data_IF_251422420164
#
_entry.id   IF_251422420164
#
_cell.length_a   1.000
_cell.length_b   1.000
_cell.length_c   1.000
_cell.angle_alpha   90.00
_cell.angle_beta   90.00
_cell.angle_gamma   90.00
#
_symmetry.space_group_name_H-M   'P 1'
#
loop_
_entity.id
_entity.type
_entity.pdbx_description
1 polymer ?
#
# COMPACT_ATOMS: atom_id res chain seq x y z
N UNK A 1 25.98 -13.79 -16.66
CA UNK A 1 25.14 -12.96 -15.75
C UNK A 1 23.56 -13.31 -15.44
N UNK A 2 23.64 -13.31 -14.19
CA UNK A 2 21.88 -14.00 -13.54
C UNK A 2 21.36 -12.81 -14.01
N UNK A 3 19.95 -13.41 -14.92
CA UNK A 3 19.10 -12.87 -15.24
C UNK A 3 18.17 -12.41 -13.54
N UNK A 4 18.07 -11.70 -12.98
CA UNK A 4 16.85 -11.89 -12.02
C UNK A 4 15.53 -12.22 -12.46
N UNK A 5 15.24 -13.03 -13.33
CA UNK A 5 13.90 -13.27 -14.08
C UNK A 5 12.37 -13.15 -12.68
N UNK A 6 12.81 -13.68 -11.57
CA UNK A 6 11.97 -14.28 -10.59
C UNK A 6 11.03 -12.35 -10.09
N UNK A 7 12.35 -11.98 -10.36
CA UNK A 7 11.65 -10.10 -10.04
C UNK A 7 10.75 -9.09 -11.17
N UNK A 8 11.07 -9.89 -11.90
CA UNK A 8 10.52 -9.49 -13.20
C UNK A 8 9.29 -10.32 -13.69
N UNK A 9 8.18 -9.65 -12.99
CA UNK A 9 6.30 -10.64 -13.06
C UNK A 9 6.32 -10.74 -14.51
N UNK A 10 6.77 -9.51 -15.51
CA UNK A 10 6.64 -9.51 -16.75
C UNK A 10 7.13 -10.89 -17.66
N UNK A 11 8.44 -11.23 -17.00
CA UNK A 11 8.90 -13.00 -17.58
C UNK A 11 8.54 -13.92 -16.86
N UNK A 12 7.62 -13.61 -16.25
CA UNK A 12 6.59 -14.83 -15.32
C UNK A 12 5.84 -15.57 -16.19
N UNK A 13 5.37 -17.29 -16.33
CA UNK A 13 4.38 -17.79 -17.13
C UNK A 13 2.83 -16.69 -16.59
N UNK A 14 1.85 -16.48 -17.10
CA UNK A 14 0.50 -16.08 -17.27
C UNK A 14 0.01 -16.76 -15.73
N UNK A 15 -0.33 -16.35 -14.83
CA UNK A 15 -1.13 -16.81 -13.04
C UNK A 15 -0.06 -17.54 -12.30
N UNK A 16 1.18 -17.09 -12.26
CA UNK A 16 2.10 -17.97 -11.31
C UNK A 16 2.66 -16.83 -10.56
N UNK A 17 2.01 -15.42 -11.03
CA UNK A 17 2.53 -14.44 -9.93
C UNK A 17 0.97 -13.70 -9.44
N UNK A 18 0.91 -13.33 -8.18
CA UNK A 18 -0.10 -12.88 -7.18
C UNK A 18 0.85 -11.62 -6.37
N UNK A 19 -0.34 -11.32 -6.51
CA UNK A 19 -0.02 -9.24 -5.71
C UNK A 19 0.56 -9.60 -3.79
N UNK A 20 1.07 -9.33 -3.42
CA UNK A 20 1.50 -8.83 -2.10
C UNK A 20 0.10 -8.41 -1.19
N UNK A 21 -0.73 -7.55 -2.26
CA UNK A 21 -1.80 -6.84 -1.74
C UNK A 21 -2.79 -7.44 -1.77
N UNK A 22 -3.30 -8.46 -2.72
CA UNK A 22 -4.46 -9.30 -2.88
C UNK A 22 -5.41 -9.74 -1.89
N UNK A 23 -4.44 -10.24 -0.52
CA UNK A 23 -5.40 -10.35 1.10
C UNK A 23 -5.70 -9.11 1.05
N UNK A 24 -5.14 -7.64 1.41
CA UNK A 24 -5.09 -6.89 2.32
C UNK A 24 -6.38 -6.06 1.71
N UNK A 25 -6.73 -6.00 0.53
CA UNK A 25 -7.22 -4.73 -0.53
C UNK A 25 -8.78 -5.63 -1.16
N UNK A 26 -8.98 -7.34 -0.64
CA UNK A 26 -9.75 -7.87 -1.20
C UNK A 26 -11.18 -7.56 -0.62
N UNK A 27 -11.37 -6.64 -0.05
CA UNK A 27 -12.98 -6.08 0.58
C UNK A 27 -12.45 -4.39 0.54
N UNK A 28 -11.75 -4.06 -0.17
CA UNK A 28 -11.61 -2.28 -0.35
C UNK A 28 -12.05 -1.94 -1.69
N UNK A 29 -12.60 -0.61 -1.11
CA UNK A 29 -12.84 0.17 -2.41
C UNK A 29 -12.32 0.68 -3.38
N UNK A 30 -11.90 0.18 -4.79
CA UNK A 30 -10.56 0.53 -5.64
C UNK A 30 -10.63 1.73 -6.09
N UNK A 31 -11.97 2.95 -5.64
CA UNK A 31 -11.78 4.07 -6.03
C UNK A 31 -11.29 4.71 -4.68
N UNK A 32 -11.11 4.34 -3.74
CA UNK A 32 -10.20 5.03 -2.51
C UNK A 32 -8.76 3.94 -2.38
N UNK A 33 -8.63 3.21 -2.91
CA UNK A 33 -7.31 2.79 -2.55
C UNK A 33 -7.18 1.64 -3.36
N UNK A 34 -6.37 1.44 -4.55
CA UNK A 34 -5.95 0.52 -5.94
C UNK A 34 -4.49 -0.22 -5.69
N UNK A 35 -4.66 -1.70 -5.64
CA UNK A 35 -3.60 -2.31 -5.96
C UNK A 35 -2.71 -2.03 -7.37
N UNK A 36 -1.76 -1.24 -7.41
CA UNK A 36 -0.82 -1.19 -8.63
C UNK A 36 0.81 -1.93 -8.13
N UNK A 37 0.45 -3.31 -7.97
CA UNK A 37 1.90 -4.15 -7.71
C UNK A 37 2.61 -4.21 -9.16
N UNK A 38 1.40 -4.21 -9.88
CA UNK A 38 2.46 -5.02 -11.39
C UNK A 38 2.06 -3.50 -12.15
N UNK A 39 2.61 -2.03 -11.52
CA UNK A 39 3.48 -1.02 -12.43
C UNK A 39 4.75 -1.57 -12.85
N UNK A 40 5.17 -0.93 -13.40
CA UNK A 40 6.52 -0.92 -14.61
C UNK A 40 7.51 -0.40 -13.42
N UNK A 41 8.51 -0.51 -12.90
CA UNK A 41 9.16 -0.62 -12.15
C UNK A 41 10.97 -0.77 -12.34
N UNK A 42 11.49 0.36 -12.32
CA UNK A 42 12.95 0.12 -13.06
C UNK A 42 13.83 0.92 -12.05
N UNK A 43 14.50 0.21 -11.48
CA UNK A 43 16.00 0.92 -10.40
C UNK A 43 16.71 1.16 -11.92
N UNK A 44 17.42 2.25 -11.23
CA UNK A 44 18.88 2.83 -12.17
C UNK A 44 19.95 3.10 -10.90
N UNK A 45 21.17 2.70 -11.34
CA UNK A 45 22.15 3.22 -10.28
C UNK A 45 23.34 3.48 -11.28
N UNK A 46 23.94 4.51 -11.10
CA UNK A 46 25.24 5.18 -12.58
C UNK A 46 24.29 6.48 -12.55
N UNK A 47 25.09 7.24 -13.24
CA UNK A 47 24.85 8.85 -13.42
C UNK A 47 23.32 8.98 -13.65
N UNK A 48 22.60 9.48 -13.60
CA UNK A 48 20.99 10.03 -13.42
C UNK A 48 21.10 11.01 -14.59
N UNK A 49 22.46 11.86 -14.52
CA UNK A 49 22.08 12.78 -15.59
C UNK A 49 22.07 12.62 -16.86
N UNK A 50 22.62 11.09 -17.55
CA UNK A 50 21.89 10.08 -18.79
C UNK A 50 20.74 9.81 -19.23
N UNK A 51 19.95 9.93 -18.05
CA UNK A 51 18.68 9.37 -18.53
C UNK A 51 17.51 10.41 -18.72
N UNK A 52 17.12 9.98 -19.70
CA UNK A 52 16.06 10.77 -20.00
C UNK A 52 14.65 10.07 -20.31
N UNK A 53 13.89 10.57 -19.07
CA UNK A 53 12.58 9.76 -19.41
C UNK A 53 12.01 9.44 -20.73
N UNK A 54 11.42 8.54 -21.18
CA UNK A 54 9.95 8.67 -22.03
C UNK A 54 8.58 9.50 -21.80
N UNK A 55 7.68 9.58 -22.77
CA UNK A 55 6.38 9.99 -22.19
C UNK A 55 5.55 9.54 -21.34
N UNK A 56 5.69 8.39 -21.27
CA UNK A 56 5.05 7.89 -20.01
C UNK A 56 5.86 7.08 -18.88
N UNK A 57 7.19 8.05 -18.73
CA UNK A 57 8.09 7.75 -17.62
C UNK A 57 8.15 8.58 -17.01
N UNK A 58 8.24 8.15 -15.42
CA UNK A 58 8.26 9.05 -14.55
C UNK A 58 9.63 8.92 -13.60
N UNK A 59 10.91 9.42 -13.49
CA UNK A 59 11.63 8.96 -12.98
C UNK A 59 12.46 10.18 -12.09
N UNK A 60 11.98 9.60 -10.85
CA UNK A 60 12.28 9.96 -9.45
C UNK A 60 13.89 9.81 -8.80
N UNK A 61 14.09 10.64 -8.15
CA UNK A 61 16.00 10.45 -8.30
C UNK A 61 15.46 10.74 -6.36
N UNK A 62 16.66 9.43 -6.27
CA UNK A 62 16.52 8.77 -4.46
C UNK A 62 18.14 10.08 -3.88
N UNK A 63 19.15 10.23 -4.91
CA UNK A 63 20.27 10.30 -5.31
C UNK A 63 20.83 10.88 -6.92
N UNK A 64 22.00 11.51 -7.01
CA UNK A 64 22.72 11.44 -8.13
C UNK A 64 22.87 10.61 -9.01
N UNK A 65 23.55 9.42 -8.14
CA UNK A 65 23.31 7.65 -8.39
C UNK A 65 22.42 7.09 -8.43
N UNK A 66 21.17 7.11 -8.13
CA UNK A 66 20.29 6.30 -7.53
C UNK A 66 18.90 6.58 -7.75
N UNK A 67 17.82 6.29 -8.33
CA UNK A 67 16.87 6.58 -8.71
C UNK A 67 15.84 5.42 -9.29
N UNK A 68 14.18 5.84 -9.11
CA UNK A 68 13.53 4.87 -9.92
C UNK A 68 12.93 5.52 -10.77
N UNK A 69 12.93 4.45 -11.95
CA UNK A 69 11.86 5.02 -13.45
C UNK A 69 10.69 4.30 -13.43
N UNK A 70 9.34 4.86 -13.22
CA UNK A 70 7.91 4.25 -13.20
C UNK A 70 7.57 4.83 -14.83
N UNK A 71 7.00 3.19 -15.71
CA UNK A 71 6.86 3.32 -16.56
C UNK A 71 5.27 2.34 -16.75
N UNK A 72 4.85 2.60 -18.10
CA UNK A 72 3.45 1.94 -18.56
C UNK A 72 4.15 0.96 -19.79
N UNK A 73 5.54 0.98 -20.27
CA UNK A 73 6.52 0.18 -21.30
C UNK A 73 6.49 -0.80 -20.24
N UNK A 74 6.88 -1.83 -21.08
CA UNK A 74 7.58 -2.97 -20.54
C UNK A 74 8.69 -2.76 -19.97
N UNK A 75 9.04 -2.96 -18.90
CA UNK A 75 10.00 -2.78 -17.67
C UNK A 75 11.57 -3.56 -18.42
N UNK A 76 11.02 -4.39 -19.21
CA UNK A 76 12.73 -5.11 -19.80
C UNK A 76 13.36 -4.16 -21.07
N UNK A 77 12.42 -3.91 -21.58
CA UNK A 77 12.95 -2.94 -22.79
C UNK A 77 13.29 -1.93 -22.66
N UNK A 78 12.67 -1.36 -21.15
CA UNK A 78 13.12 0.27 -20.37
C UNK A 78 14.50 -0.40 -19.83
N UNK A 79 15.13 -1.34 -18.97
CA UNK A 79 16.15 -1.64 -18.95
C UNK A 79 17.38 -1.76 -20.01
N UNK A 80 16.85 -2.36 -20.72
CA UNK A 80 17.59 -2.90 -22.22
C UNK A 80 18.30 -1.07 -22.99
N UNK A 81 17.14 -0.35 -23.15
CA UNK A 81 17.19 1.29 -23.26
C UNK A 81 18.01 1.96 -22.61
N UNK A 82 18.15 1.80 -20.87
CA UNK A 82 18.90 2.62 -20.26
C UNK A 82 20.14 1.97 -20.06
N UNK A 83 20.54 0.92 -20.22
CA UNK A 83 22.20 -0.09 -20.04
C UNK A 83 22.81 0.53 -21.67
N UNK A 84 21.93 0.71 -22.84
CA UNK A 84 22.77 1.47 -23.81
C UNK A 84 23.14 2.56 -24.07
N UNK A 85 22.71 3.17 -22.75
CA UNK A 85 23.36 4.98 -22.17
C UNK A 85 24.37 4.99 -21.04
N UNK A 86 24.38 3.74 -20.89
CA UNK A 86 25.47 3.28 -19.47
C UNK A 86 25.42 3.26 -18.54
N UNK A 87 24.37 3.62 -18.11
CA UNK A 87 24.08 3.26 -16.58
C UNK A 87 23.75 1.47 -16.36
N UNK A 88 23.68 0.76 -15.37
CA UNK A 88 22.88 0.07 -14.51
C UNK A 88 21.29 0.13 -14.15
N UNK A 89 20.41 -0.78 -15.05
CA UNK A 89 19.45 -0.76 -14.67
C UNK A 89 19.00 -2.32 -14.56
N UNK A 90 18.12 -2.21 -13.28
CA UNK A 90 16.80 -3.25 -12.91
C UNK A 90 15.47 -3.36 -12.84
N UNK A 91 14.99 -4.41 -13.53
CA UNK A 91 13.45 -4.34 -13.16
C UNK A 91 13.19 -5.10 -11.78
N UNK A 92 12.45 -4.00 -11.38
CA UNK A 92 12.26 -3.49 -9.69
C UNK A 92 11.12 -4.07 -9.39
N UNK A 93 10.22 -4.16 -10.93
CA UNK A 93 9.02 -4.54 -10.61
C UNK A 93 7.73 -5.06 -9.62
N UNK A 94 8.81 -6.82 -9.03
CA UNK A 94 8.61 -7.59 -8.51
C UNK A 94 9.24 -7.02 -7.33
N UNK A 95 10.09 -6.09 -6.68
CA UNK A 95 10.68 -5.70 -5.38
C UNK A 95 9.61 -4.25 -4.81
N UNK A 96 9.30 -3.54 -5.24
CA UNK A 96 8.08 -2.31 -4.61
C UNK A 96 6.75 -3.13 -5.51
N UNK A 97 5.91 -2.87 -4.03
CA UNK A 97 4.35 -2.98 -4.25
C UNK A 97 3.87 -1.59 -4.61
N UNK A 98 2.98 -1.58 -5.59
CA UNK A 98 2.18 -0.25 -5.47
C UNK A 98 0.80 -0.34 -5.05
N UNK A 99 0.77 1.25 -4.36
CA UNK A 99 -0.64 0.98 -4.13
C UNK A 99 -1.40 2.61 -4.63
N UNK A 100 -2.21 2.68 -5.26
CA UNK A 100 -3.23 4.23 -5.16
C UNK A 100 -3.69 4.48 -4.02
N UNK A 101 -3.87 5.67 -3.80
CA UNK A 101 -4.63 6.29 -2.49
C UNK A 101 -5.18 7.24 -2.67
N UNK A 102 -6.85 7.70 -2.53
CA UNK A 102 -7.44 8.55 -2.71
C UNK A 102 -7.35 9.55 -1.60
N UNK A 103 -7.30 10.86 -1.61
CA UNK A 103 -7.77 11.97 -0.61
C UNK A 103 -6.18 12.20 0.06
N UNK A 104 -6.35 13.53 -0.25
CA UNK A 104 -4.82 14.36 0.61
C UNK A 104 -5.13 14.40 2.00
N UNK A 105 -5.98 14.17 2.41
CA UNK A 105 -6.36 13.83 4.13
C UNK A 105 -6.06 12.57 4.79
N UNK A 106 -6.11 11.62 3.98
CA UNK A 106 -5.18 10.63 4.51
C UNK A 106 -3.99 10.53 4.15
N UNK A 107 -3.72 10.93 3.08
CA UNK A 107 -1.95 10.97 2.54
C UNK A 107 -1.28 12.01 4.19
N UNK A 108 -1.90 13.03 4.60
CA UNK A 108 -1.37 13.84 5.47
C UNK A 108 -1.28 12.84 6.97
N UNK A 109 -2.22 11.92 7.18
CA UNK A 109 -2.33 11.12 7.69
C UNK A 109 -1.06 9.80 8.10
N UNK A 110 -0.91 9.34 6.76
CA UNK A 110 0.05 8.51 6.46
C UNK A 110 1.62 9.52 6.17
N UNK A 111 1.74 10.25 6.17
CA UNK A 111 3.12 10.89 5.87
C UNK A 111 3.64 12.11 6.24
N UNK A 112 4.56 12.42 6.79
CA UNK A 112 5.22 13.86 6.77
C UNK A 112 5.74 14.06 5.25
N UNK A 113 5.89 13.85 4.47
CA UNK A 113 6.30 14.45 2.98
C UNK A 113 5.30 15.77 2.72
N UNK A 114 6.25 16.62 2.11
CA UNK A 114 5.42 17.73 1.81
C UNK A 114 4.92 16.78 0.54
N UNK A 115 3.34 17.41 0.17
CA UNK A 115 2.33 16.84 -0.86
C UNK A 115 2.42 17.51 -2.10
N UNK A 116 2.41 19.27 -1.52
CA UNK A 116 3.07 19.79 -3.07
C UNK A 116 4.61 19.97 -3.52
N UNK A 117 5.10 19.07 -2.67
CA UNK A 117 6.81 19.26 -2.96
C UNK A 117 6.98 17.31 -3.95
N UNK A 118 6.06 16.66 -4.00
CA UNK A 118 5.90 15.62 -4.84
C UNK A 118 6.86 15.70 -6.39
N UNK A 119 7.17 14.20 -6.68
CA UNK A 119 7.18 13.13 -6.39
C UNK A 119 8.71 13.14 -5.57
N UNK A 120 8.74 12.19 -4.16
CA UNK A 120 9.59 11.93 -3.01
C UNK A 120 9.76 10.71 -2.58
N UNK A 121 11.06 10.81 -1.80
CA UNK A 121 10.77 9.30 -0.92
C UNK A 121 11.55 9.58 0.54
N UNK A 122 10.96 8.94 1.12
CA UNK A 122 10.34 9.14 2.73
C UNK A 122 9.41 8.51 3.46
N UNK A 123 9.54 8.69 4.79
CA UNK A 123 8.93 8.49 5.93
C UNK A 123 7.23 7.83 5.82
N UNK A 124 6.73 6.65 5.38
CA UNK A 124 5.45 6.67 5.74
C UNK A 124 4.99 5.71 6.80
N UNK A 125 3.81 5.93 7.21
CA UNK A 125 3.52 5.58 8.70
C UNK A 125 4.54 5.46 9.53
N UNK A 126 5.23 6.67 9.90
CA UNK A 126 6.33 6.74 10.35
C UNK A 126 7.42 6.17 10.30
N UNK A 127 7.66 4.82 9.56
CA UNK A 127 9.06 3.97 9.60
C UNK A 127 9.07 2.90 8.84
N UNK A 128 8.23 3.07 7.35
CA UNK A 128 8.38 2.61 6.74
C UNK A 128 8.88 3.60 4.98
N UNK A 129 9.89 3.15 4.93
CA UNK A 129 10.43 4.27 3.88
C UNK A 129 9.83 3.59 2.36
N UNK A 130 8.91 4.95 1.32
CA UNK A 130 8.19 4.80 0.71
C UNK A 130 8.58 5.89 -0.59
N UNK A 131 8.33 5.39 -1.58
CA UNK A 131 8.43 6.70 -3.11
C UNK A 131 6.56 7.06 -3.38
N UNK A 132 6.42 8.26 -2.84
CA UNK A 132 5.35 8.88 -3.08
C UNK A 132 5.50 9.71 -4.76
N UNK A 133 4.04 9.28 -4.86
CA UNK A 133 3.65 10.12 -6.70
C UNK A 133 2.73 10.91 -6.72
N UNK A 134 2.43 11.76 -6.64
CA UNK A 134 0.78 12.72 -7.22
C UNK A 134 0.15 12.70 -8.48
N UNK A 135 -0.77 11.90 -8.41
CA UNK A 135 -1.23 11.68 -10.07
C UNK A 135 -2.35 13.17 -10.31
N UNK A 136 -2.72 13.04 -10.78
CA UNK A 136 -4.03 14.54 -11.57
C UNK A 136 -5.10 14.51 -9.98
N UNK A 137 -5.07 15.05 -9.23
CA UNK A 137 -6.10 15.84 -8.12
C UNK A 137 -5.60 15.31 -6.55
N UNK A 138 -6.13 14.33 -6.20
CA UNK A 138 -6.05 13.95 -4.26
C UNK A 138 -5.68 12.59 -4.66
N UNK A 139 -4.96 12.13 -5.70
CA UNK A 139 -4.76 10.52 -6.04
C UNK A 139 -3.07 10.21 -5.88
N UNK A 140 -2.75 9.50 -5.27
CA UNK A 140 -1.39 9.44 -5.03
C UNK A 140 -0.73 7.94 -5.10
N UNK A 141 0.36 7.39 -5.48
CA UNK A 141 1.31 6.26 -5.93
C UNK A 141 1.86 6.43 -4.83
N UNK A 142 1.87 5.01 -3.86
CA UNK A 142 2.70 4.68 -2.84
C UNK A 142 3.52 3.87 -3.26
N UNK A 143 4.74 3.32 -2.93
CA UNK A 143 5.74 2.49 -3.41
C UNK A 143 6.39 2.16 -2.68
N UNK A 144 6.42 1.10 -1.72
CA UNK A 144 6.87 -0.13 -1.09
C UNK A 144 7.69 -1.12 -1.14
N UNK A 145 8.79 -1.59 0.02
CA UNK A 145 9.16 -2.61 -0.59
C UNK A 145 7.96 -4.07 -0.51
N UNK A 146 7.94 -4.84 -1.40
CA UNK A 146 6.83 -6.04 -1.08
C UNK A 146 6.62 -6.81 -0.02
N UNK A 147 8.02 -7.05 0.58
CA UNK A 147 7.82 -8.11 1.98
C UNK A 147 6.81 -7.10 3.16
N UNK A 148 6.64 -5.59 3.02
CA UNK A 148 6.09 -4.76 4.00
C UNK A 148 4.65 -4.34 3.00
N UNK A 149 3.70 -4.86 2.29
CA UNK A 149 2.92 -4.36 1.47
C UNK A 149 1.66 -4.66 1.81
N UNK A 150 1.69 -5.61 2.51
CA UNK A 150 0.65 -6.21 3.16
C UNK A 150 0.11 -5.58 4.47
N UNK A 151 1.12 -5.13 5.14
CA UNK A 151 0.87 -4.34 6.96
C UNK A 151 0.97 -2.99 6.27
N UNK A 152 1.72 -2.83 5.64
CA UNK A 152 0.87 -1.49 4.72
C UNK A 152 -0.54 -1.02 4.72
N UNK A 153 -0.55 -2.13 3.70
CA UNK A 153 -2.31 -1.51 3.18
C UNK A 153 -3.15 -1.95 4.28
N UNK A 154 -3.24 -2.84 5.21
CA UNK A 154 -4.03 -3.01 6.23
C UNK A 154 -4.12 -1.57 7.26
N UNK A 155 -2.57 -1.02 7.53
CA UNK A 155 -2.57 0.29 8.06
C UNK A 155 -3.54 1.20 7.45
N UNK A 156 -3.15 1.70 6.00
CA UNK A 156 -3.84 2.52 5.21
C UNK A 156 -5.28 2.48 5.15
N UNK A 157 -5.80 1.07 4.91
CA UNK A 157 -7.59 0.82 5.16
C UNK A 157 -7.74 1.66 7.15
N UNK A 158 -7.20 0.94 7.88
CA UNK A 158 -7.59 1.60 8.96
C UNK A 158 -7.53 2.78 9.32
N UNK A 159 -5.95 3.71 8.72
CA UNK A 159 -6.49 4.91 8.51
C UNK A 159 -7.60 5.69 7.56
N UNK A 160 -7.78 4.97 6.86
CA UNK A 160 -8.82 5.21 5.95
C UNK A 160 -10.11 4.84 6.69
N UNK A 161 -10.66 4.28 7.63
CA UNK A 161 -11.75 3.85 8.62
C UNK A 161 -11.87 5.07 9.76
N UNK A 162 -10.39 5.52 10.18
CA UNK A 162 -10.43 6.35 11.30
C UNK A 162 -10.96 7.58 10.84
N UNK A 163 -11.11 8.07 9.56
CA UNK A 163 -11.33 9.25 9.33
C UNK A 163 -12.95 9.88 9.51
N UNK A 164 -13.45 10.96 10.30
CA UNK A 164 -14.90 11.11 10.43
C UNK A 164 -15.08 11.77 8.71
N UNK A 165 -15.98 11.29 8.36
CA UNK A 165 -16.31 11.21 6.90
C UNK A 165 -15.82 10.49 5.50
N UNK A 166 -15.32 9.66 5.97
CA UNK A 166 -14.50 8.47 4.12
C UNK A 166 -16.10 7.15 4.25
N UNK A 167 -16.82 7.34 3.18
CA UNK A 167 -17.60 6.50 2.70
C UNK A 167 -17.60 5.24 3.01
N UNK A 168 -16.15 4.65 3.36
CA UNK A 168 -15.41 3.35 3.73
C UNK A 168 -16.27 2.58 5.33
N UNK A 169 -17.10 1.87 4.83
CA UNK A 169 -18.18 1.05 5.61
C UNK A 169 -17.42 -0.33 5.55
N UNK A 170 -16.26 -0.69 6.78
CA UNK A 170 -15.82 -1.71 6.88
C UNK A 170 -16.89 -2.08 7.68
N UNK A 171 -17.15 -3.80 7.32
CA UNK A 171 -18.16 -4.61 8.14
C UNK A 171 -18.10 -4.71 9.82
N UNK A 172 -18.52 -4.13 10.81
CA UNK A 172 -18.23 -4.12 12.49
C UNK A 172 -17.92 -5.60 12.23
N UNK A 173 -16.80 -5.65 13.18
CA UNK A 173 -16.15 -7.49 13.45
C UNK A 173 -17.92 -8.37 13.83
N UNK A 174 -18.21 -9.23 13.99
CA UNK A 174 -18.62 -9.95 15.05
C UNK A 174 -18.71 -9.60 15.81
N UNK A 175 -19.69 -8.90 17.18
CA UNK A 175 -18.97 -9.02 18.47
C UNK A 175 -19.00 -10.73 18.84
N UNK A 176 -18.43 -10.73 19.38
CA UNK A 176 -18.22 -12.48 20.03
C UNK A 176 -19.11 -12.30 21.11
N UNK A 177 -20.08 -13.23 20.68
CA UNK A 177 -21.00 -13.16 21.59
C UNK A 177 -20.75 -13.30 23.02
N UNK A 178 -21.21 -12.95 24.50
CA UNK A 178 -21.06 -12.79 25.74
C UNK A 178 -20.48 -14.05 26.03
N UNK A 179 -19.42 -14.42 26.75
CA UNK A 179 -18.86 -15.60 27.02
C UNK A 179 -19.39 -15.18 28.14
N UNK A 180 -20.23 -17.11 28.04
CA UNK A 180 -21.02 -17.45 29.59
C UNK A 180 -19.77 -17.38 30.50
N UNK A 181 -20.34 -17.04 31.68
CA UNK A 181 -19.48 -17.16 32.79
C UNK A 181 -18.98 -18.12 33.05
N UNK A 182 -17.87 -18.43 33.15
CA UNK A 182 -17.61 -20.15 32.91
C UNK A 182 -16.54 -20.30 34.77
N UNK A 183 -17.91 -20.11 35.49
CA UNK A 183 -18.15 -20.70 36.85
C UNK A 183 -18.86 -21.97 37.94
N UNK A 184 -18.38 -22.81 37.63
CA UNK A 184 -19.00 -23.83 37.96
C UNK A 184 -18.69 -24.00 40.12
N UNK A 185 -19.03 -22.96 40.39
CA UNK A 185 -19.20 -23.01 41.88
C UNK A 185 -19.97 -22.11 42.51
N UNK A 186 -21.10 -21.01 42.25
CA UNK A 186 -21.72 -20.10 42.92
C UNK A 186 -23.54 -20.67 42.88
N UNK A 187 -23.47 -21.26 43.91
CA UNK A 187 -25.23 -21.72 44.22
C UNK A 187 -25.70 -19.90 44.34
N UNK A 188 -26.71 -19.82 43.16
CA UNK A 188 -27.74 -18.69 43.31
C UNK A 188 -28.62 -18.93 44.16
N UNK A 189 -28.82 -18.93 44.98
CA UNK A 189 -30.01 -18.59 46.31
C UNK A 189 -30.63 -18.23 45.58
N UNK A 190 -32.11 -18.69 44.83
CA UNK A 190 -33.51 -17.82 44.76
C UNK A 190 -33.92 -16.84 46.16
N UNK A 191 -34.08 -15.77 46.22
CA UNK A 191 -35.21 -15.01 46.75
C UNK A 191 -36.22 -14.26 46.00
N UNK A 192 -37.12 -14.97 46.20
CA UNK A 192 -37.99 -13.69 46.03
C UNK A 192 -38.90 -13.57 46.80
N UNK A 193 -38.71 -11.61 46.75
CA UNK A 193 -39.29 -10.41 47.53
C UNK A 193 -39.84 -9.98 45.95
N UNK A 194 -41.35 -9.49 45.66
CA UNK A 194 -42.16 -9.26 46.50
C UNK A 194 -42.65 -8.15 45.63
N UNK A 195 -43.85 -8.18 44.94
CA UNK A 195 -44.52 -6.78 44.50
C UNK A 195 -45.58 -6.48 45.70
N UNK A 196 -45.01 -5.09 45.86
CA UNK A 196 -46.10 -4.29 46.64
C UNK A 196 -46.11 -3.06 46.36
N UNK A 197 -47.08 -2.45 46.14
CA UNK A 197 -47.48 -1.13 46.05
C UNK A 197 -47.68 -0.46 44.21
N UNK A 198 -49.49 -0.77 44.31
CA UNK A 198 -49.99 0.46 43.61
C UNK A 198 -51.51 0.44 44.10
N UNK A 199 -52.05 1.41 44.69
CA UNK A 199 -53.61 1.62 45.44
C UNK A 199 -53.48 2.85 45.83
N UNK A 200 -53.40 3.68 45.13
CA UNK A 200 -54.35 5.52 45.45
C UNK A 200 -54.41 5.88 44.25
#
# INVERSE_FOLDING_TARGET
MSLLDFLSPSRCAPGTTTSPLRRALADADPTAVQDLWLDGKVEIRGDLDLVVPGTREELVRLTPRRGFLFTEDDPAEVVARLREVGVLAYDATGTLAGIAIEGEQLMRRLTDLDLDELPAAGPLLSRVTAIVLRDEGERFRVYVPQELAHDVAVAVLDAAAGLPNTGVRLKPDPIPPPQAPSNPGVRTLLWCQGQCGDLL
#
